data_IF_127960216507
#
_entry.id   IF_127960216507
#
_cell.length_a   1.000
_cell.length_b   1.000
_cell.length_c   1.000
_cell.angle_alpha   90.00
_cell.angle_beta   90.00
_cell.angle_gamma   90.00
#
_symmetry.space_group_name_H-M   'P 1'
#
loop_
_entity.id
_entity.type
_entity.pdbx_description
1 polymer ?
#
# COMPACT_ATOMS: atom_id res chain seq x y z
N UNK A 1 -10.85 -20.74 -3.20
CA UNK A 1 -9.33 -19.82 -3.93
C UNK A 1 -10.51 -18.73 -4.52
N UNK A 2 -10.07 -17.64 -4.45
CA UNK A 2 -11.18 -16.59 -5.01
C UNK A 2 -10.62 -16.67 -6.69
N UNK A 3 -11.77 -16.35 -7.31
CA UNK A 3 -11.76 -16.33 -8.97
C UNK A 3 -10.03 -15.36 -9.31
N UNK A 4 -10.78 -15.82 -10.46
CA UNK A 4 -9.51 -15.34 -11.67
C UNK A 4 -10.27 -13.35 -11.94
N UNK A 5 -11.86 -13.20 -12.07
CA UNK A 5 -12.44 -12.18 -12.07
C UNK A 5 -12.52 -11.42 -10.73
N UNK A 6 -12.13 -12.09 -9.34
CA UNK A 6 -12.08 -11.62 -8.54
C UNK A 6 -10.68 -10.85 -7.95
N UNK A 7 -9.82 -11.43 -8.49
CA UNK A 7 -8.11 -10.91 -8.44
C UNK A 7 -8.21 -9.61 -9.48
N UNK A 8 -8.41 -10.03 -10.39
CA UNK A 8 -8.59 -8.66 -11.65
C UNK A 8 -9.17 -7.80 -10.51
N UNK A 9 -10.26 -7.55 -10.47
CA UNK A 9 -10.90 -6.95 -9.87
C UNK A 9 -10.30 -5.87 -8.04
N UNK A 10 -10.17 -7.02 -7.74
CA UNK A 10 -9.09 -6.70 -6.28
C UNK A 10 -8.04 -5.79 -7.24
N UNK A 11 -7.21 -6.07 -8.21
CA UNK A 11 -5.69 -5.17 -8.45
C UNK A 11 -6.23 -3.88 -8.66
N UNK A 12 -7.30 -3.99 -9.81
CA UNK A 12 -8.04 -2.35 -10.16
C UNK A 12 -8.29 -1.66 -9.08
N UNK A 13 -9.10 -2.05 -8.13
CA UNK A 13 -9.47 -1.82 -7.15
C UNK A 13 -8.47 -0.88 -6.49
N UNK A 14 -7.27 -1.72 -5.91
CA UNK A 14 -5.99 -1.58 -5.21
C UNK A 14 -5.07 -0.40 -5.89
N UNK A 15 -4.77 -0.41 -7.36
CA UNK A 15 -3.86 0.18 -7.84
C UNK A 15 -4.96 1.75 -8.01
N UNK A 16 -6.27 1.98 -8.40
CA UNK A 16 -7.07 2.90 -7.68
C UNK A 16 -7.21 3.86 -6.38
N UNK A 17 -7.06 2.74 -5.80
CA UNK A 17 -6.74 3.60 -3.97
C UNK A 17 -5.69 4.03 -3.74
N UNK A 18 -4.50 3.14 -4.33
CA UNK A 18 -2.83 3.56 -4.11
C UNK A 18 -2.52 4.82 -4.91
N UNK A 19 -3.23 5.38 -6.44
CA UNK A 19 -2.92 6.51 -6.91
C UNK A 19 -3.54 7.57 -5.97
N UNK A 20 -4.98 7.52 -5.16
CA UNK A 20 -4.86 8.30 -4.55
C UNK A 20 -4.43 8.37 -3.31
N UNK A 21 -3.82 7.83 -2.52
CA UNK A 21 -3.02 7.42 -1.65
C UNK A 21 -1.40 8.29 -1.52
N UNK A 22 -1.23 8.01 -2.96
CA UNK A 22 0.30 8.17 -3.38
C UNK A 22 0.29 9.81 -3.28
N UNK A 23 -0.80 10.84 -4.16
CA UNK A 23 -1.05 12.37 -4.17
C UNK A 23 -1.38 12.44 -2.57
N UNK A 24 -2.23 12.10 -1.63
CA UNK A 24 -2.44 12.37 -0.18
C UNK A 24 -1.11 12.59 0.66
N UNK A 25 -0.16 11.57 0.29
CA UNK A 25 1.44 11.44 0.90
C UNK A 25 2.16 12.24 0.53
N UNK A 26 2.57 12.58 -0.82
CA UNK A 26 2.79 13.81 -1.57
C UNK A 26 2.61 15.07 -0.78
N UNK A 27 1.42 15.51 -0.68
CA UNK A 27 1.04 16.71 -0.38
C UNK A 27 1.35 16.89 1.37
N UNK A 28 0.63 15.86 1.80
CA UNK A 28 1.29 15.56 3.75
C UNK A 28 2.90 15.83 4.02
N UNK A 29 3.69 14.63 3.17
CA UNK A 29 5.33 15.47 3.23
C UNK A 29 5.80 16.28 2.95
N UNK A 30 4.98 16.97 1.77
CA UNK A 30 5.23 18.34 1.06
C UNK A 30 5.01 19.60 2.58
N UNK A 31 4.10 19.38 3.47
CA UNK A 31 3.40 20.34 3.62
C UNK A 31 4.36 19.97 5.42
N UNK A 32 4.92 18.94 5.64
CA UNK A 32 5.39 18.45 6.97
C UNK A 32 6.98 19.68 7.14
N UNK A 33 6.74 18.97 8.48
CA UNK A 33 8.40 19.80 9.60
C UNK A 33 9.81 19.05 8.48
N UNK A 34 10.89 18.92 8.67
CA UNK A 34 11.73 18.82 8.13
C UNK A 34 12.17 17.93 8.95
N UNK A 35 11.94 17.59 10.26
CA UNK A 35 12.24 16.37 10.95
C UNK A 35 11.27 15.13 10.98
N UNK A 36 9.70 15.63 10.33
CA UNK A 36 8.89 14.85 10.18
C UNK A 36 9.52 14.36 8.47
N UNK A 37 9.52 14.99 7.59
CA UNK A 37 9.20 14.32 6.26
C UNK A 37 10.27 13.29 6.00
N UNK A 38 10.99 12.42 6.54
CA UNK A 38 12.22 11.47 6.32
C UNK A 38 11.25 9.96 6.98
N UNK A 39 10.71 10.27 8.60
CA UNK A 39 9.75 9.58 8.82
C UNK A 39 8.56 8.76 7.81
N UNK A 40 7.88 10.30 7.10
CA UNK A 40 6.63 9.93 6.84
C UNK A 40 7.02 9.50 5.07
N UNK A 41 8.53 9.60 4.63
CA UNK A 41 8.81 8.99 3.08
C UNK A 41 8.84 7.58 3.57
N UNK A 42 9.16 7.13 4.67
CA UNK A 42 9.75 6.13 4.72
C UNK A 42 8.62 4.87 4.81
N UNK A 43 7.49 5.65 5.65
CA UNK A 43 6.54 5.11 5.87
C UNK A 43 5.68 5.22 4.05
N UNK A 44 5.61 6.15 3.68
CA UNK A 44 5.16 6.01 1.91
C UNK A 44 5.81 5.15 1.54
N UNK A 45 7.28 4.59 1.17
CA UNK A 45 7.68 3.77 0.50
C UNK A 45 7.49 2.32 1.26
N UNK A 46 7.60 1.99 2.49
CA UNK A 46 7.19 0.83 3.07
C UNK A 46 5.42 0.15 2.51
N UNK A 47 4.75 1.34 2.16
CA UNK A 47 3.38 1.50 2.04
C UNK A 47 3.37 0.63 0.37
N UNK A 48 3.85 1.61 -0.08
CA UNK A 48 3.99 1.03 -1.77
C UNK A 48 4.98 0.09 -2.45
N UNK A 49 5.88 -0.47 -1.07
CA UNK A 49 6.43 -1.36 -2.35
C UNK A 49 6.18 -2.70 -1.29
N UNK A 50 4.96 -2.61 -0.93
CA UNK A 50 3.90 -3.60 -0.37
C UNK A 50 2.77 -3.99 -1.21
N UNK A 51 2.85 -2.49 -1.82
CA UNK A 51 1.37 -2.91 -2.73
C UNK A 51 2.14 -3.33 -4.11
N UNK A 52 3.25 -2.99 -4.55
CA UNK A 52 3.93 -3.68 -5.49
C UNK A 52 4.15 -5.22 -5.42
N UNK A 53 4.29 -5.58 -4.03
CA UNK A 53 4.38 -7.11 -3.63
C UNK A 53 3.36 -7.70 -3.74
N UNK A 54 1.84 -7.04 -3.87
CA UNK A 54 0.43 -7.47 -3.71
C UNK A 54 0.09 -7.64 -5.14
N UNK A 55 0.48 -6.34 -5.68
CA UNK A 55 0.21 -6.55 -7.47
C UNK A 55 0.68 -7.76 -7.99
N UNK A 56 2.16 -8.06 -7.72
CA UNK A 56 2.73 -9.18 -7.98
C UNK A 56 2.64 -10.44 -7.91
N UNK A 57 2.31 -10.41 -6.74
CA UNK A 57 1.79 -11.89 -6.27
C UNK A 57 -0.23 -12.29 -7.32
N UNK A 58 -0.81 -11.37 -7.07
CA UNK A 58 -1.58 -11.29 -7.60
C UNK A 58 -1.95 -11.52 -9.31
N UNK A 59 -1.06 -11.17 -9.77
CA UNK A 59 -0.20 -11.48 -11.17
C UNK A 59 0.17 -13.20 -11.64
N UNK A 60 1.04 -13.35 -10.50
CA UNK A 60 1.66 -14.78 -10.45
C UNK A 60 0.82 -16.00 -9.96
N UNK A 61 -1.12 -15.42 -9.43
CA UNK A 61 -1.93 -16.64 -8.59
C UNK A 61 -1.37 -17.27 -7.72
N UNK A 62 -0.21 -16.39 -6.79
CA UNK A 62 0.69 -17.07 -5.90
C UNK A 62 -0.19 -16.43 -4.09
N UNK A 63 -0.69 -17.98 -3.86
CA UNK A 63 -1.99 -17.44 -2.92
C UNK A 63 -0.97 -17.29 -1.46
N UNK A 64 0.20 -17.88 -1.58
CA UNK A 64 0.94 -18.14 -0.15
C UNK A 64 2.05 -16.48 -0.15
N UNK A 65 2.76 -16.22 -1.45
CA UNK A 65 2.52 -14.30 -1.47
C UNK A 65 1.76 -13.76 -1.12
N UNK A 66 0.56 -13.67 -1.46
CA UNK A 66 -0.24 -12.76 -1.30
C UNK A 66 -0.69 -12.69 0.18
N UNK A 67 -0.95 -14.02 0.76
CA UNK A 67 -1.08 -13.70 2.41
C UNK A 67 -0.46 -13.31 3.05
N UNK A 68 1.19 -13.37 2.81
CA UNK A 68 2.08 -12.56 3.36
C UNK A 68 2.34 -11.25 3.17
N UNK A 69 2.01 -11.16 2.17
CA UNK A 69 1.61 -9.30 1.36
C UNK A 69 0.73 -8.80 2.29
N UNK A 70 -1.04 -9.47 2.87
CA UNK A 70 -1.72 -9.12 3.63
C UNK A 70 -1.24 -8.96 4.64
N UNK A 71 -0.55 -9.60 5.54
CA UNK A 71 -0.11 -9.84 6.97
C UNK A 71 1.02 -8.59 7.26
N UNK A 72 1.78 -8.19 6.17
CA UNK A 72 2.61 -7.03 6.11
C UNK A 72 1.77 -5.78 5.71
N UNK A 73 1.23 -5.98 5.10
CA UNK A 73 0.31 -4.54 4.30
C UNK A 73 -0.51 -3.76 6.11
N UNK A 74 -1.06 -4.90 6.59
CA UNK A 74 -2.24 -4.25 7.41
C UNK A 74 -1.51 -3.46 8.40
N UNK A 75 -0.22 -4.00 9.42
CA UNK A 75 0.31 -3.09 10.13
C UNK A 75 0.51 -1.41 9.69
N UNK A 76 1.30 -1.93 8.52
CA UNK A 76 1.54 -0.62 8.10
C UNK A 76 0.40 0.37 7.83
N UNK A 77 -0.75 0.09 6.78
CA UNK A 77 -2.28 0.53 6.87
C UNK A 77 -2.47 1.42 8.58
N UNK A 78 -2.06 0.64 9.13
CA UNK A 78 -2.59 0.70 10.95
C UNK A 78 -1.28 1.93 11.28
N UNK A 79 -0.50 2.37 10.90
CA UNK A 79 0.74 3.22 10.95
C UNK A 79 0.28 4.53 10.36
N UNK A 80 0.05 4.06 9.29
CA UNK A 80 -0.80 5.36 8.31
C UNK A 80 -1.89 6.12 9.10
N UNK A 81 -2.60 5.29 9.34
CA UNK A 81 -4.32 5.74 10.11
C UNK A 81 -3.78 6.56 11.53
N UNK A 82 -3.02 5.93 12.18
CA UNK A 82 -2.01 6.55 13.08
C UNK A 82 -1.59 8.08 13.30
N UNK A 83 -0.96 7.90 12.13
CA UNK A 83 -0.11 9.44 11.56
C UNK A 83 -0.72 10.22 10.65
N UNK A 84 -1.92 9.94 10.38
CA UNK A 84 -2.59 11.18 9.79
C UNK A 84 -4.14 11.00 10.56
N UNK A 85 -4.35 10.82 11.82
CA UNK A 85 -5.52 11.41 12.96
C UNK A 85 -4.98 12.39 13.35
#
# INVERSE_FOLDING_TARGET
MLGQETMSYFRKYLCMKSTVMYYDFDKVISAASDEQKQPLTDLANRLFNNVEKIEEAVKRQNNTMMQSCYADTVPILQEVMARMA
#
